data_IF_585326277412
#
_entry.id   IF_585326277412
#
_cell.length_a   1.000
_cell.length_b   1.000
_cell.length_c   1.000
_cell.angle_alpha   90.00
_cell.angle_beta   90.00
_cell.angle_gamma   90.00
#
_symmetry.space_group_name_H-M   'P 1'
#
loop_
_entity.id
_entity.type
_entity.pdbx_description
1 polymer ?
#
# COMPACT_ATOMS: atom_id res chain seq x y z
N UNK A 1 6.05 -16.29 5.76
CA UNK A 1 5.33 -14.36 6.71
C UNK A 1 6.27 -13.70 6.30
N UNK A 2 5.54 -12.71 6.06
CA UNK A 2 6.74 -11.35 5.58
C UNK A 2 7.20 -11.44 6.75
N UNK A 3 8.42 -10.46 6.82
CA UNK A 3 9.24 -9.86 7.90
C UNK A 3 8.49 -8.53 8.63
N UNK A 4 8.58 -7.89 9.70
CA UNK A 4 8.27 -6.83 10.15
C UNK A 4 8.80 -5.70 9.00
N UNK A 5 7.78 -4.66 8.69
CA UNK A 5 8.94 -3.17 8.06
C UNK A 5 8.81 -2.67 9.36
N UNK A 6 9.53 -2.41 9.42
CA UNK A 6 9.87 -1.06 10.32
C UNK A 6 10.11 0.27 9.98
N UNK A 7 10.28 1.20 10.45
CA UNK A 7 11.26 2.42 9.51
C UNK A 7 12.56 2.46 10.17
N UNK A 8 13.20 2.62 9.23
CA UNK A 8 13.83 3.13 8.03
C UNK A 8 13.47 2.54 6.51
N UNK A 9 12.85 1.20 6.70
CA UNK A 9 13.03 0.33 5.41
C UNK A 9 12.08 0.50 4.11
N UNK A 10 12.35 0.92 3.35
CA UNK A 10 11.93 0.85 2.28
C UNK A 10 10.58 0.41 2.15
N UNK A 11 9.19 0.72 2.24
CA UNK A 11 8.02 0.32 1.94
C UNK A 11 8.18 -0.69 0.73
N UNK A 12 7.42 -2.00 1.19
CA UNK A 12 7.25 -3.21 0.41
C UNK A 12 6.59 -2.56 -0.75
N UNK A 13 6.61 -3.29 -2.28
CA UNK A 13 5.78 -3.17 -3.04
C UNK A 13 4.23 -3.58 -3.01
N UNK A 14 3.48 -2.88 -3.32
CA UNK A 14 1.89 -2.77 -3.04
C UNK A 14 1.10 -2.99 -4.24
N UNK A 15 0.91 -3.42 -4.26
CA UNK A 15 -1.04 -3.62 -5.65
C UNK A 15 -2.15 -3.74 -4.96
N UNK A 16 -2.83 -3.03 -5.54
CA UNK A 16 -4.40 -3.00 -4.64
C UNK A 16 -5.12 -2.74 -5.85
N UNK A 17 -6.40 -3.71 -5.71
CA UNK A 17 -7.39 -3.33 -6.87
C UNK A 17 -8.28 -2.34 -5.97
N UNK A 18 -8.56 -1.26 -7.06
CA UNK A 18 -9.50 -0.07 -6.73
C UNK A 18 -11.01 -0.42 -6.73
N UNK A 19 -11.53 0.38 -5.97
CA UNK A 19 -13.30 0.10 -5.86
C UNK A 19 -13.73 0.32 -7.64
N UNK A 20 -13.08 0.73 -8.38
CA UNK A 20 -13.55 1.36 -9.80
C UNK A 20 -13.38 -0.15 -11.04
N UNK A 21 -12.45 -1.44 -10.27
CA UNK A 21 -11.68 -2.01 -11.31
C UNK A 21 -10.18 -1.72 -11.86
N UNK A 22 -10.17 -0.85 -11.75
CA UNK A 22 -8.45 -0.32 -11.84
C UNK A 22 -7.24 -1.25 -10.59
N UNK A 23 -6.09 -0.81 -11.24
CA UNK A 23 -5.18 -1.49 -10.27
C UNK A 23 -4.48 -0.07 -9.80
N UNK A 24 -3.98 -0.05 -8.48
CA UNK A 24 -3.39 0.82 -7.58
C UNK A 24 -2.12 0.33 -7.20
N UNK A 25 -1.08 0.97 -7.58
CA UNK A 25 0.54 0.52 -7.80
C UNK A 25 1.34 1.79 -6.96
N UNK A 26 1.83 1.17 -5.52
CA UNK A 26 2.81 1.99 -4.83
C UNK A 26 3.78 2.73 -6.51
N UNK A 27 4.54 1.76 -6.94
CA UNK A 27 5.59 2.44 -7.78
C UNK A 27 5.32 3.60 -8.81
N UNK A 28 3.99 4.08 -9.07
CA UNK A 28 3.56 4.89 -9.85
C UNK A 28 3.08 6.08 -9.18
N UNK A 29 3.33 5.90 -7.74
CA UNK A 29 3.27 7.10 -6.88
C UNK A 29 4.35 7.92 -6.25
N UNK A 30 5.85 7.41 -6.84
CA UNK A 30 7.23 8.00 -6.61
C UNK A 30 7.11 9.40 -6.57
N UNK A 31 7.74 9.98 -5.87
CA UNK A 31 8.45 11.36 -5.80
C UNK A 31 7.29 12.30 -5.37
N UNK A 32 5.99 11.24 -4.59
CA UNK A 32 4.57 11.67 -3.93
C UNK A 32 4.85 11.52 -2.71
N UNK A 33 4.75 12.02 -1.21
CA UNK A 33 3.90 11.30 -0.27
C UNK A 33 2.78 10.15 -0.15
N UNK A 34 2.85 8.97 0.31
CA UNK A 34 1.47 8.68 0.11
C UNK A 34 1.18 7.79 1.50
N UNK A 35 -0.15 7.62 2.02
CA UNK A 35 -0.32 7.32 3.55
C UNK A 35 -1.48 6.17 3.02
N UNK A 36 -1.29 4.83 3.64
CA UNK A 36 -1.73 3.92 3.60
C UNK A 36 -2.51 3.53 4.72
N UNK A 37 -4.08 3.56 4.58
CA UNK A 37 -4.94 3.63 6.01
C UNK A 37 -5.82 2.32 5.78
N UNK A 38 -5.33 0.88 5.93
CA UNK A 38 -5.72 -0.43 6.40
C UNK A 38 -6.78 -0.38 7.47
N UNK A 39 -8.29 0.09 6.74
CA UNK A 39 -9.60 -0.54 7.78
C UNK A 39 -9.70 -1.79 8.68
N UNK A 40 -10.03 -2.32 9.23
CA UNK A 40 -10.91 -3.34 9.72
C UNK A 40 -12.20 -3.62 8.78
N UNK A 41 -12.42 -3.92 8.21
CA UNK A 41 -14.22 -3.93 7.68
C UNK A 41 -14.59 -5.34 8.83
N UNK A 42 -15.55 -4.40 9.62
CA UNK A 42 -16.74 -5.70 10.77
C UNK A 42 -17.94 -5.79 9.79
N UNK A 43 -17.41 -7.31 9.00
CA UNK A 43 -19.16 -7.74 8.66
C UNK A 43 -20.29 -7.99 9.75
#
# INVERSE_FOLDING_TARGET
>A
MAAPVEAPDPAPEIELTEAGGGTWRLHDHRGRPVVLVFHRHLA
#
